data_IF_287117794108
#
_entry.id   IF_287117794108
#
_cell.length_a   1.000
_cell.length_b   1.000
_cell.length_c   1.000
_cell.angle_alpha   90.00
_cell.angle_beta   90.00
_cell.angle_gamma   90.00
#
_symmetry.space_group_name_H-M   'P 1'
#
loop_
_entity.id
_entity.type
_entity.pdbx_description
1 polymer ?
#
# COMPACT_ATOMS: atom_id res chain seq x y z
N UNK A 1 20.44 -43.98 -5.84
CA UNK A 1 19.77 -43.45 -5.07
C UNK A 1 19.04 -42.13 -5.37
N UNK A 2 17.95 -42.60 -5.22
CA UNK A 2 16.70 -42.27 -5.74
C UNK A 2 16.45 -40.48 -4.96
N UNK A 3 16.66 -39.40 -6.36
CA UNK A 3 16.12 -37.75 -5.45
C UNK A 3 15.17 -37.67 -5.73
N UNK A 4 14.69 -37.44 -3.94
CA UNK A 4 13.26 -37.71 -3.71
C UNK A 4 13.30 -36.05 -4.08
N UNK A 5 12.39 -35.81 -5.34
CA UNK A 5 12.24 -34.18 -5.32
C UNK A 5 11.03 -33.56 -4.14
N UNK A 6 11.76 -32.68 -3.79
CA UNK A 6 11.07 -31.84 -2.57
C UNK A 6 9.50 -30.99 -3.37
N UNK A 7 8.31 -31.49 -2.95
CA UNK A 7 7.13 -30.77 -3.02
C UNK A 7 7.54 -28.80 -2.64
N UNK A 8 6.91 -28.08 -3.54
CA UNK A 8 7.07 -26.64 -3.41
C UNK A 8 5.97 -26.12 -2.29
N UNK A 9 6.78 -25.41 -1.78
CA UNK A 9 5.84 -24.87 -0.21
C UNK A 9 4.52 -23.87 -1.09
N UNK A 10 3.51 -23.98 -0.75
CA UNK A 10 3.04 -23.01 -1.23
C UNK A 10 3.15 -21.58 -1.36
N UNK A 11 4.13 -21.17 -0.41
CA UNK A 11 5.10 -19.84 -0.86
C UNK A 11 5.91 -19.61 -2.13
N UNK A 12 6.12 -20.76 -2.66
CA UNK A 12 6.85 -21.04 -3.70
C UNK A 12 5.82 -20.63 -5.07
N UNK A 13 4.39 -21.43 -4.90
CA UNK A 13 3.88 -21.82 -6.08
C UNK A 13 3.09 -20.32 -5.63
N UNK A 14 2.96 -19.17 -4.67
CA UNK A 14 2.61 -18.26 -4.69
C UNK A 14 3.74 -17.17 -5.39
N UNK A 15 4.91 -17.21 -5.67
CA UNK A 15 5.83 -16.72 -5.89
C UNK A 15 5.42 -16.58 -7.36
N UNK A 16 5.78 -17.75 -8.13
CA UNK A 16 5.14 -17.39 -9.48
C UNK A 16 4.34 -16.92 -10.26
N UNK A 17 3.28 -16.77 -9.45
CA UNK A 17 2.23 -15.30 -10.16
C UNK A 17 3.34 -14.19 -9.57
N UNK A 18 3.28 -13.25 -10.83
CA UNK A 18 3.31 -12.05 -10.91
C UNK A 18 2.67 -11.29 -9.49
N UNK A 19 3.30 -10.64 -8.61
CA UNK A 19 2.60 -9.28 -7.51
C UNK A 19 1.88 -8.73 -7.85
N UNK A 20 1.11 -8.32 -7.19
CA UNK A 20 0.10 -7.41 -7.60
C UNK A 20 -0.05 -6.23 -6.61
N UNK A 21 -0.28 -5.14 -6.61
CA UNK A 21 -1.09 -4.65 -5.84
C UNK A 21 -2.62 -3.89 -6.26
N UNK A 22 -3.45 -3.47 -4.92
CA UNK A 22 -4.95 -3.09 -5.36
C UNK A 22 -5.04 -1.76 -5.69
N UNK A 23 -5.32 -1.66 -6.78
CA UNK A 23 -5.56 -0.36 -7.40
C UNK A 23 -6.22 0.89 -6.53
N UNK A 24 -7.13 0.60 -5.95
CA UNK A 24 -7.92 1.47 -5.04
C UNK A 24 -7.42 1.61 -3.70
N UNK A 25 -6.82 0.21 -2.47
CA UNK A 25 -6.44 0.57 -0.90
C UNK A 25 -4.77 0.26 -1.48
N UNK A 26 -3.69 -0.12 -1.88
CA UNK A 26 -2.60 -0.14 -2.22
C UNK A 26 -2.04 -1.15 -1.50
N UNK A 27 -2.98 -2.03 -0.80
CA UNK A 27 -2.74 -3.40 0.02
C UNK A 27 -2.17 -4.52 -1.52
N UNK A 28 -0.96 -5.68 -1.03
CA UNK A 28 -1.10 -6.61 -1.71
C UNK A 28 -2.37 -7.37 -2.18
N UNK A 29 -2.00 -7.58 -3.50
CA UNK A 29 -3.41 -8.76 -3.51
C UNK A 29 -2.99 -9.93 -3.46
N UNK A 30 -3.75 -10.68 -2.31
CA UNK A 30 -3.22 -12.54 -2.25
C UNK A 30 -4.07 -12.99 -3.07
N UNK A 31 -3.45 -13.91 -3.54
CA UNK A 31 -3.94 -14.72 -4.66
C UNK A 31 -5.40 -15.55 -4.10
N UNK A 32 -6.07 -15.91 -4.81
CA UNK A 32 -7.56 -16.76 -4.28
C UNK A 32 -8.09 -18.06 -5.72
N UNK A 33 -8.32 -18.63 -5.24
CA UNK A 33 -8.47 -20.08 -6.44
C UNK A 33 -9.35 -19.66 -7.67
N UNK A 34 -10.27 -18.43 -7.06
CA UNK A 34 -11.43 -18.40 -8.27
C UNK A 34 -11.00 -17.10 -9.42
N UNK A 35 -9.50 -16.92 -8.67
CA UNK A 35 -8.86 -15.83 -10.14
C UNK A 35 -7.74 -16.52 -10.80
N UNK A 36 -8.04 -17.81 -10.50
CA UNK A 36 -6.78 -18.95 -11.44
C UNK A 36 -7.19 -18.29 -12.93
N UNK A 37 -8.64 -18.76 -13.59
CA UNK A 37 -8.55 -17.90 -15.35
C UNK A 37 -8.40 -16.95 -15.29
N UNK A 38 -8.24 -15.34 -14.63
CA UNK A 38 -8.44 -14.14 -15.14
C UNK A 38 -7.37 -13.17 -14.63
N UNK A 39 -6.32 -13.89 -13.50
CA UNK A 39 -5.35 -13.21 -13.16
C UNK A 39 -4.89 -11.84 -12.87
N UNK A 40 -4.10 -12.00 -14.58
CA UNK A 40 -3.42 -10.80 -15.16
C UNK A 40 -4.78 -9.30 -15.22
N UNK A 41 -5.69 -9.99 -15.25
CA UNK A 41 -6.73 -8.35 -15.31
C UNK A 41 -7.01 -8.36 -14.09
N UNK A 42 -6.59 -8.69 -13.18
CA UNK A 42 -7.15 -8.46 -11.27
C UNK A 42 -6.32 -7.31 -11.14
N UNK A 43 -7.50 -6.06 -10.88
CA UNK A 43 -6.93 -5.07 -10.71
C UNK A 43 -7.18 -4.82 -8.62
N UNK A 44 -8.48 -5.41 -8.49
CA UNK A 44 -8.49 -4.47 -6.81
C UNK A 44 -8.46 -6.53 -5.94
N UNK A 45 -8.21 -6.13 -4.73
CA UNK A 45 -7.75 -7.36 -3.67
C UNK A 45 -9.74 -7.77 -3.13
N UNK A 46 -10.95 -6.97 -2.89
CA UNK A 46 -12.27 -7.13 -3.15
C UNK A 46 -13.05 -6.07 -3.74
N UNK A 47 -14.35 -6.61 -3.90
CA UNK A 47 -15.56 -6.26 -4.19
C UNK A 47 -15.56 -4.54 -3.90
N UNK A 48 -15.34 -4.67 -2.44
CA UNK A 48 -15.37 -3.27 -1.57
C UNK A 48 -14.56 -2.06 -2.55
N UNK A 49 -13.36 -2.40 -2.52
CA UNK A 49 -12.08 -2.13 -3.40
C UNK A 49 -12.69 -1.88 -5.05
N UNK A 50 -13.00 -2.47 -5.19
CA UNK A 50 -13.51 -1.95 -6.88
C UNK A 50 -14.87 -0.97 -7.04
N UNK A 51 -15.61 -1.60 -6.18
CA UNK A 51 -16.49 -0.53 -5.81
C UNK A 51 -16.07 0.96 -5.34
N UNK A 52 -15.08 1.18 -4.72
CA UNK A 52 -14.88 2.28 -3.93
C UNK A 52 -13.85 2.91 -5.08
N UNK A 53 -12.72 2.17 -5.57
CA UNK A 53 -11.75 2.81 -6.60
C UNK A 53 -11.22 3.80 -5.50
N UNK A 54 -10.07 4.81 -6.20
CA UNK A 54 -9.60 5.99 -6.09
C UNK A 54 -10.32 7.36 -7.04
N UNK A 55 -10.87 8.33 -5.32
CA UNK A 55 -11.61 9.44 -5.90
C UNK A 55 -10.92 10.59 -5.58
N UNK A 56 -11.02 11.79 -5.81
CA UNK A 56 -10.55 12.95 -5.60
C UNK A 56 -9.74 13.13 -4.65
N UNK A 57 -10.97 12.75 -3.31
CA UNK A 57 -10.25 12.67 -2.36
C UNK A 57 -8.67 12.18 -1.85
N UNK A 58 -8.52 10.80 -2.53
CA UNK A 58 -7.49 10.23 -2.18
C UNK A 58 -6.74 10.53 -3.16
N UNK A 59 -6.42 11.33 -3.96
CA UNK A 59 -5.89 12.11 -4.95
C UNK A 59 -5.42 13.29 -4.06
N UNK A 60 -6.03 14.11 -3.53
CA UNK A 60 -5.77 15.03 -2.75
C UNK A 60 -4.50 14.50 -1.62
N UNK A 61 -4.74 13.79 -1.06
CA UNK A 61 -4.11 13.27 -0.16
C UNK A 61 -2.77 12.00 -0.53
N UNK A 62 -2.66 12.01 -1.92
CA UNK A 62 -0.87 11.71 -2.49
C UNK A 62 -0.41 12.97 -2.32
N UNK A 63 -0.97 14.15 -3.32
CA UNK A 63 -0.94 15.26 -3.27
C UNK A 63 -0.14 15.81 -2.07
N UNK A 64 -1.19 15.62 -0.87
CA UNK A 64 -0.58 16.41 0.22
C UNK A 64 0.88 15.59 0.80
N UNK A 65 0.70 14.08 1.19
CA UNK A 65 1.84 13.64 1.42
C UNK A 65 2.99 13.85 0.34
N UNK A 66 3.17 14.07 -0.82
CA UNK A 66 3.97 14.26 -2.02
C UNK A 66 4.42 16.12 -1.35
N UNK A 67 3.62 17.03 -0.89
CA UNK A 67 4.29 18.04 -1.05
C UNK A 67 4.56 18.19 0.71
N UNK A 68 4.20 17.00 2.07
CA UNK A 68 4.90 17.62 2.59
C UNK A 68 5.99 16.76 3.00
N UNK A 69 6.14 15.76 2.73
CA UNK A 69 7.49 15.32 2.26
C UNK A 69 8.46 16.25 1.83
N UNK A 70 8.48 17.13 0.54
CA UNK A 70 8.95 17.59 -0.48
C UNK A 70 9.63 18.91 0.58
N UNK A 71 8.91 19.62 1.27
CA UNK A 71 8.62 20.61 2.31
C UNK A 71 9.81 20.18 3.33
N UNK A 72 10.09 18.68 4.18
CA UNK A 72 10.71 18.20 4.88
C UNK A 72 12.54 18.01 4.21
N UNK A 73 13.39 18.17 5.31
CA UNK A 73 14.94 17.67 5.08
C UNK A 73 14.59 15.83 4.55
N UNK A 74 15.74 15.37 3.75
CA UNK A 74 15.56 14.82 3.03
C UNK A 74 15.15 13.18 4.04
N UNK A 75 15.84 12.77 5.02
CA UNK A 75 15.71 11.81 6.31
C UNK A 75 14.20 12.39 7.56
N UNK A 76 14.16 13.06 7.22
CA UNK A 76 13.05 13.54 7.56
C UNK A 76 11.59 12.73 7.10
N UNK A 77 10.74 12.54 8.02
CA UNK A 77 9.37 11.48 8.06
C UNK A 77 8.32 12.02 8.56
N UNK A 78 6.78 11.77 7.97
CA UNK A 78 5.70 12.56 8.08
C UNK A 78 5.12 11.30 8.56
N UNK A 79 3.94 11.48 8.94
CA UNK A 79 2.76 10.31 9.48
C UNK A 79 1.67 10.08 8.90
N UNK A 80 0.75 9.53 8.51
CA UNK A 80 -0.87 10.01 7.71
C UNK A 80 -1.93 10.92 8.27
N UNK A 81 -1.40 11.38 9.34
CA UNK A 81 -2.59 12.30 10.24
C UNK A 81 -2.15 13.49 9.49
N UNK A 82 -0.83 13.63 9.59
CA UNK A 82 -0.57 15.08 8.40
C UNK A 82 -1.32 15.52 7.44
N UNK A 83 -1.06 14.69 6.13
CA UNK A 83 -1.85 14.72 5.09
C UNK A 83 -3.40 14.48 5.31
N UNK A 84 -4.22 13.95 6.03
CA UNK A 84 -4.94 14.09 5.99
C UNK A 84 -5.81 15.45 7.11
N UNK A 85 -5.01 15.74 8.08
CA UNK A 85 -5.36 17.15 8.51
C UNK A 85 -5.25 18.24 7.66
N UNK A 86 -4.06 18.39 6.62
CA UNK A 86 -4.34 19.07 5.72
C UNK A 86 -5.29 19.08 4.58
N UNK A 87 -5.72 17.95 4.21
CA UNK A 87 -6.60 17.56 3.30
C UNK A 87 -8.28 17.94 3.83
N UNK A 88 -8.70 17.44 5.19
CA UNK A 88 -9.58 17.44 5.97
C UNK A 88 -9.96 18.13 7.08
N UNK A 89 -8.81 19.20 7.06
CA UNK A 89 -9.24 19.92 8.47
C UNK A 89 -9.74 19.28 9.60
N UNK A 90 -10.74 20.03 10.12
CA UNK A 90 -11.40 19.40 11.28
C UNK A 90 -11.81 18.10 11.66
N UNK A 91 -12.62 17.74 9.84
CA UNK A 91 -12.85 16.14 9.60
C UNK A 91 -11.55 14.84 9.47
N UNK A 92 -10.48 15.63 9.54
CA UNK A 92 -9.14 14.52 9.18
C UNK A 92 -9.27 13.31 9.56
N UNK A 93 -10.03 13.19 10.54
CA UNK A 93 -10.33 11.80 11.85
C UNK A 93 -10.68 10.42 10.71
N UNK A 94 -11.57 11.09 10.04
CA UNK A 94 -12.40 10.19 8.67
C UNK A 94 -11.25 9.77 7.48
N UNK A 95 -10.55 10.80 7.66
CA UNK A 95 -9.06 10.84 6.36
C UNK A 95 -8.29 9.93 6.82
N UNK A 96 -8.40 9.05 7.62
CA UNK A 96 -7.11 8.22 8.20
C UNK A 96 -7.17 7.35 7.19
N UNK A 97 -8.13 6.31 7.36
CA UNK A 97 -7.81 4.83 6.16
C UNK A 97 -7.51 5.29 4.88
N UNK A 98 -8.52 6.44 4.60
CA UNK A 98 -7.93 6.95 3.07
C UNK A 98 -6.08 7.48 3.04
N UNK A 99 -6.02 8.21 3.85
CA UNK A 99 -4.32 8.71 4.02
C UNK A 99 -3.35 7.69 4.04
N UNK A 100 -3.46 6.35 4.66
CA UNK A 100 -2.88 5.02 4.33
C UNK A 100 -3.16 4.43 3.28
N UNK A 101 -4.36 4.55 2.62
CA UNK A 101 -4.52 4.28 1.47
C UNK A 101 -3.83 4.64 -0.10
N UNK A 102 -3.43 5.74 0.43
CA UNK A 102 -2.97 6.93 -0.52
C UNK A 102 -1.27 6.42 -0.74
N UNK A 103 -0.69 6.35 1.03
CA UNK A 103 0.68 6.13 1.12
C UNK A 103 0.85 4.72 0.68
N UNK A 104 0.01 3.64 0.79
CA UNK A 104 0.20 2.38 0.44
C UNK A 104 0.33 2.34 -1.01
N UNK A 105 -0.22 3.84 -1.69
CA UNK A 105 -0.85 3.27 -3.19
C UNK A 105 0.84 3.99 -3.78
N UNK A 106 1.01 5.01 -2.86
CA UNK A 106 2.69 5.83 -3.35
C UNK A 106 3.92 4.66 -2.79
N UNK A 107 3.65 4.10 -1.93
CA UNK A 107 4.52 2.68 -1.75
C UNK A 107 4.76 1.95 -3.10
N UNK A 108 3.67 1.32 -3.35
CA UNK A 108 3.31 0.34 -4.64
C UNK A 108 4.38 0.93 -6.37
N UNK A 109 4.03 2.56 -6.22
CA UNK A 109 4.55 3.35 -7.20
C UNK A 109 6.26 3.39 -7.38
N UNK A 110 6.68 3.02 -5.66
CA UNK A 110 8.66 3.01 -5.59
C UNK A 110 8.26 5.07 -5.12
N UNK A 111 7.55 5.37 -4.84
CA UNK A 111 7.71 7.33 -4.79
C UNK A 111 7.82 7.64 -3.26
N UNK A 112 7.69 6.13 -2.39
CA UNK A 112 8.11 6.55 -0.93
C UNK A 112 8.22 5.18 0.52
N UNK A 113 8.65 5.26 0.74
CA UNK A 113 8.74 4.11 2.29
C UNK A 113 7.64 4.06 3.55
N UNK A 114 7.40 3.23 3.73
CA UNK A 114 6.38 3.06 5.04
C UNK A 114 7.50 2.63 6.18
N UNK A 115 7.79 3.18 7.39
CA UNK A 115 8.48 2.80 8.78
C UNK A 115 7.85 2.55 9.47
N UNK A 116 7.93 1.76 10.94
CA UNK A 116 7.87 1.69 12.39
C UNK A 116 9.26 1.34 12.85
N UNK A 117 9.18 2.07 13.64
CA UNK A 117 10.38 2.12 14.88
C UNK A 117 11.86 2.45 13.75
N UNK A 118 11.67 2.94 12.53
CA UNK A 118 13.05 3.13 11.57
C UNK A 118 12.94 2.21 10.84
N UNK A 119 12.09 1.07 11.09
CA UNK A 119 12.85 0.20 9.95
C UNK A 119 11.58 0.46 8.84
N UNK A 120 11.53 0.07 7.58
CA UNK A 120 11.15 -0.37 6.53
C UNK A 120 9.87 -1.70 6.84
N UNK A 121 8.50 -1.31 6.61
CA UNK A 121 7.38 -2.40 6.77
C UNK A 121 6.79 -2.33 5.84
N UNK A 122 6.01 -3.61 5.97
CA UNK A 122 5.44 -4.16 4.18
C UNK A 122 3.77 -3.54 5.06
N UNK A 123 3.69 -2.65 3.60
CA UNK A 123 2.33 -1.57 3.88
C UNK A 123 0.94 -2.43 3.79
N UNK A 124 0.80 -3.75 3.38
CA UNK A 124 0.00 -4.80 3.92
C UNK A 124 -0.58 -5.01 5.00
N UNK A 125 0.73 -5.17 6.07
CA UNK A 125 0.51 -5.99 7.00
C UNK A 125 0.73 -4.99 8.00
N UNK A 126 1.51 -3.34 7.98
CA UNK A 126 1.39 -2.80 9.26
C UNK A 126 0.24 -2.31 10.10
N UNK A 127 0.49 -2.44 11.66
CA UNK A 127 -0.12 -1.92 12.36
C UNK A 127 -0.03 -0.86 13.36
N UNK A 128 -1.43 -0.08 13.56
CA UNK A 128 -0.80 1.22 14.53
C UNK A 128 0.37 2.33 13.92
N UNK A 129 0.72 3.15 15.01
CA UNK A 129 1.62 4.22 14.31
C UNK A 129 2.35 4.19 13.16
N UNK A 130 2.40 4.87 11.87
CA UNK A 130 3.57 4.69 10.79
C UNK A 130 3.91 5.88 9.99
N UNK A 131 5.46 5.79 9.37
CA UNK A 131 5.81 6.78 9.35
C UNK A 131 6.09 6.83 7.77
N UNK A 132 6.27 7.92 7.11
CA UNK A 132 5.96 7.99 5.58
C UNK A 132 7.56 8.73 5.59
N UNK A 133 8.66 8.13 4.73
CA UNK A 133 9.41 9.28 4.38
C UNK A 133 9.86 8.98 2.67
N UNK A 134 10.59 9.68 2.21
CA UNK A 134 10.82 9.59 1.02
C UNK A 134 12.00 8.55 0.60
N UNK A 135 11.75 8.11 -0.85
CA UNK A 135 13.02 6.75 -1.01
C UNK A 135 14.32 6.96 -0.61
N UNK A 136 15.11 6.22 -0.42
CA UNK A 136 16.52 6.54 -0.31
C UNK A 136 17.37 6.14 -1.40
#
# INVERSE_FOLDING_TARGET
>A
MAHRQRKPAASDLARDRAEKTCASCGRRIEWRAKWASNWDSVKYCSTACRAHGVNATDVRLEEAIGALLTARANDATICPSEAAKAVGGEEWRELMEPSRRAARRMVARGELQITQGGAVVDPSTAKGPIRLRRVR
#
